data_IF_410436204626
#
_entry.id   IF_410436204626
#
_cell.length_a   1.000
_cell.length_b   1.000
_cell.length_c   1.000
_cell.angle_alpha   90.00
_cell.angle_beta   90.00
_cell.angle_gamma   90.00
#
_symmetry.space_group_name_H-M   'P 1'
#
loop_
_entity.id
_entity.type
_entity.pdbx_description
1 polymer ?
#
# COMPACT_ATOMS: atom_id res chain seq x y z
N UNK A 1 5.44 -20.75 30.09
CA UNK A 1 6.15 -21.08 28.90
C UNK A 1 7.83 -20.70 29.06
N UNK A 2 7.80 -22.27 29.36
CA UNK A 2 9.87 -22.51 29.51
C UNK A 2 10.32 -21.97 28.31
N UNK A 3 11.90 -21.24 28.53
CA UNK A 3 12.09 -20.49 27.31
C UNK A 3 13.52 -22.21 27.47
N UNK A 4 13.18 -22.37 25.92
CA UNK A 4 14.29 -23.24 25.88
C UNK A 4 15.70 -22.13 24.93
N UNK A 5 16.36 -21.99 26.13
CA UNK A 5 17.58 -20.95 26.22
C UNK A 5 18.85 -21.34 24.34
N UNK A 6 18.21 -22.12 23.60
CA UNK A 6 18.52 -21.76 22.08
C UNK A 6 18.67 -20.70 21.37
N UNK A 7 19.49 -19.83 21.54
CA UNK A 7 19.56 -18.83 20.34
C UNK A 7 19.36 -19.07 18.65
N UNK A 8 18.20 -18.84 18.41
CA UNK A 8 17.40 -18.94 17.25
C UNK A 8 18.61 -18.04 16.32
N UNK A 9 18.72 -18.56 15.12
CA UNK A 9 19.79 -17.75 13.80
C UNK A 9 19.24 -17.66 12.63
N UNK A 10 18.46 -16.26 11.55
CA UNK A 10 17.90 -16.18 10.98
C UNK A 10 18.98 -15.99 9.80
N UNK A 11 18.70 -16.29 8.59
CA UNK A 11 19.52 -15.06 7.81
C UNK A 11 18.53 -14.87 6.84
N UNK A 12 18.53 -13.59 6.47
CA UNK A 12 17.52 -12.64 5.44
C UNK A 12 18.14 -12.57 4.45
N UNK A 13 17.70 -12.70 3.18
CA UNK A 13 18.14 -11.94 1.94
C UNK A 13 17.31 -11.12 1.12
N UNK A 14 17.48 -9.53 1.78
CA UNK A 14 16.57 -8.35 1.21
C UNK A 14 16.91 -8.13 -0.36
N UNK A 15 15.96 -8.15 -1.54
CA UNK A 15 16.06 -7.82 -2.62
C UNK A 15 15.28 -6.44 -3.01
N UNK A 16 15.88 -5.28 -2.76
CA UNK A 16 15.11 -4.06 -3.83
C UNK A 16 14.41 -4.49 -4.84
N UNK A 17 13.36 -3.49 -5.03
CA UNK A 17 12.20 -4.09 -6.58
C UNK A 17 13.21 -4.27 -8.13
N UNK A 18 14.12 -3.59 -8.09
CA UNK A 18 14.95 -3.63 -9.06
C UNK A 18 16.35 -4.33 -9.33
N UNK A 19 16.42 -4.95 -8.23
CA UNK A 19 17.52 -6.07 -7.80
C UNK A 19 17.40 -7.46 -8.08
N UNK A 20 18.08 -7.45 -9.27
CA UNK A 20 18.59 -9.03 -10.26
C UNK A 20 19.91 -9.58 -9.80
N UNK A 21 19.74 -9.62 -8.67
CA UNK A 21 21.11 -11.11 -8.06
C UNK A 21 21.67 -12.15 -8.93
N UNK A 22 22.97 -11.94 -9.51
CA UNK A 22 23.58 -12.66 -10.02
C UNK A 22 23.92 -14.15 -9.25
N UNK A 23 24.53 -15.20 -10.08
CA UNK A 23 24.32 -16.74 -10.21
C UNK A 23 25.72 -16.55 -8.56
N UNK A 24 26.91 -15.62 -8.56
CA UNK A 24 27.67 -14.81 -7.68
C UNK A 24 27.20 -14.47 -6.64
N UNK A 25 26.40 -13.92 -6.48
CA UNK A 25 25.75 -13.39 -5.37
C UNK A 25 25.04 -14.15 -4.54
N UNK A 26 24.05 -15.10 -5.19
CA UNK A 26 23.26 -16.51 -4.92
C UNK A 26 23.65 -17.16 -4.15
N UNK A 27 25.24 -17.75 -4.87
CA UNK A 27 25.83 -18.66 -4.04
C UNK A 27 26.48 -18.19 -2.74
N UNK A 28 27.00 -17.02 -2.96
CA UNK A 28 27.53 -16.40 -1.79
C UNK A 28 26.21 -16.24 -0.43
N UNK A 29 25.44 -15.56 -0.82
CA UNK A 29 23.97 -15.95 0.13
C UNK A 29 23.68 -17.54 0.49
N UNK A 30 23.26 -18.24 -0.19
CA UNK A 30 23.35 -19.65 -0.16
C UNK A 30 24.81 -20.35 0.81
N UNK A 31 26.06 -19.92 0.48
CA UNK A 31 26.70 -20.07 1.89
C UNK A 31 26.83 -19.59 2.91
N UNK A 32 26.52 -18.35 3.33
CA UNK A 32 26.33 -18.01 4.62
C UNK A 32 25.22 -18.95 4.84
N UNK A 33 23.87 -18.98 4.44
CA UNK A 33 22.86 -19.94 5.17
C UNK A 33 23.46 -21.07 5.81
N UNK A 34 24.21 -21.61 4.88
CA UNK A 34 25.10 -22.82 5.44
C UNK A 34 26.03 -22.85 6.36
N UNK A 35 26.68 -22.01 6.64
CA UNK A 35 27.77 -21.75 7.79
C UNK A 35 26.99 -21.34 9.21
N UNK A 36 25.86 -20.83 8.99
CA UNK A 36 24.98 -20.58 10.33
C UNK A 36 23.91 -21.50 10.58
N UNK A 37 23.72 -22.81 9.72
CA UNK A 37 22.59 -24.04 9.75
C UNK A 37 21.79 -23.46 9.98
N UNK A 38 21.35 -23.05 9.00
CA UNK A 38 20.24 -22.50 8.98
C UNK A 38 19.82 -22.21 7.58
N UNK A 39 18.13 -22.00 7.28
CA UNK A 39 17.52 -21.90 5.47
C UNK A 39 17.63 -19.92 5.39
N UNK A 40 17.58 -19.66 4.19
CA UNK A 40 17.65 -19.06 3.67
C UNK A 40 16.24 -18.00 3.97
N UNK A 41 16.17 -17.02 3.94
CA UNK A 41 14.56 -16.07 3.66
C UNK A 41 14.83 -15.62 2.92
N UNK A 42 14.33 -15.22 1.78
CA UNK A 42 13.99 -14.37 0.34
C UNK A 42 13.36 -13.63 1.03
N UNK A 43 13.61 -12.00 1.01
CA UNK A 43 12.48 -10.68 1.27
C UNK A 43 12.69 -10.07 0.40
N UNK A 44 11.60 -9.59 -0.66
CA UNK A 44 11.33 -8.51 -1.56
C UNK A 44 11.19 -7.44 -0.81
N UNK A 45 11.97 -6.28 -1.49
CA UNK A 45 11.22 -4.60 -1.08
C UNK A 45 9.75 -4.87 -1.02
N UNK A 46 9.18 -3.94 0.20
CA UNK A 46 7.81 -4.06 0.73
C UNK A 46 7.06 -5.20 0.83
N UNK A 47 8.16 -6.48 1.67
CA UNK A 47 7.40 -7.89 1.75
C UNK A 47 8.56 -7.86 3.05
N UNK A 48 9.08 -6.75 3.82
CA UNK A 48 9.61 -6.81 5.27
C UNK A 48 9.35 -7.50 6.14
N UNK A 49 9.44 -8.75 6.95
CA UNK A 49 8.84 -8.71 8.18
C UNK A 49 9.43 -8.02 9.30
N UNK A 50 8.12 -7.85 10.26
CA UNK A 50 8.25 -6.89 11.06
C UNK A 50 9.82 -7.08 12.20
N UNK A 51 9.68 -8.46 12.70
CA UNK A 51 10.87 -9.02 13.23
C UNK A 51 12.19 -8.72 12.28
N UNK A 52 12.41 -8.71 11.28
CA UNK A 52 13.47 -8.41 10.72
C UNK A 52 13.95 -7.17 10.91
N UNK A 53 12.63 -5.83 10.67
CA UNK A 53 13.20 -4.80 10.83
C UNK A 53 13.42 -4.59 12.04
N UNK A 54 12.56 -4.94 13.32
CA UNK A 54 13.24 -5.02 14.63
C UNK A 54 14.53 -5.51 15.00
N UNK A 55 14.83 -6.04 14.41
CA UNK A 55 16.61 -6.69 14.60
C UNK A 55 17.05 -5.54 14.04
N UNK A 56 16.71 -4.88 12.63
CA UNK A 56 17.19 -3.44 12.45
C UNK A 56 17.51 -2.37 13.08
N UNK A 57 17.20 -2.31 14.30
CA UNK A 57 16.74 -0.97 15.22
C UNK A 57 15.27 -0.80 15.06
N UNK A 58 14.20 -1.35 14.94
CA UNK A 58 13.10 -0.86 14.48
C UNK A 58 12.81 -0.07 13.29
N UNK A 59 13.97 0.42 12.51
CA UNK A 59 13.58 1.34 11.75
C UNK A 59 14.12 0.81 10.23
N UNK A 60 13.77 1.17 9.27
CA UNK A 60 14.37 0.40 8.14
C UNK A 60 14.15 2.05 6.77
N UNK A 61 15.50 2.16 6.25
CA UNK A 61 15.47 3.36 4.87
C UNK A 61 15.72 2.41 4.27
N UNK A 62 14.96 2.99 2.61
CA UNK A 62 14.88 2.37 1.75
C UNK A 62 15.59 3.12 0.88
N UNK A 63 16.36 3.87 0.04
CA UNK A 63 17.35 4.59 -0.78
C UNK A 63 16.98 4.03 -2.74
N UNK A 64 16.20 4.57 -3.50
CA UNK A 64 16.32 3.95 -4.84
C UNK A 64 17.68 4.06 -5.33
N UNK A 65 17.56 3.50 -6.30
CA UNK A 65 19.01 3.24 -7.33
C UNK A 65 20.20 2.85 -6.79
N UNK A 66 21.17 2.59 -7.41
CA UNK A 66 22.88 2.07 -6.50
C UNK A 66 23.45 3.10 -6.44
N UNK A 67 23.73 2.60 -4.96
CA UNK A 67 24.37 3.29 -4.22
C UNK A 67 25.68 3.86 -4.81
N UNK A 68 26.27 4.22 -6.03
CA UNK A 68 27.16 4.68 -6.81
C UNK A 68 26.60 6.25 -7.58
N UNK A 69 24.91 6.07 -7.28
CA UNK A 69 24.48 7.41 -7.86
C UNK A 69 24.23 8.38 -7.02
N UNK A 70 24.64 7.74 -5.77
CA UNK A 70 24.26 9.14 -4.47
C UNK A 70 25.50 9.97 -4.43
N UNK A 71 24.99 10.60 -3.71
CA UNK A 71 25.46 12.30 -3.72
C UNK A 71 24.70 13.14 -2.65
N UNK A 72 25.37 13.96 -1.90
CA UNK A 72 24.75 14.80 -0.84
C UNK A 72 24.25 15.77 -1.46
N UNK A 73 24.09 16.17 -2.79
CA UNK A 73 23.42 17.28 -3.63
C UNK A 73 22.30 16.51 -4.17
N UNK A 74 22.21 15.39 -4.20
CA UNK A 74 21.24 14.70 -4.67
C UNK A 74 19.37 15.15 -4.38
N UNK A 75 18.87 15.90 -4.72
CA UNK A 75 17.27 15.85 -4.22
C UNK A 75 16.75 14.45 -4.15
N UNK A 76 16.15 14.74 -2.72
CA UNK A 76 15.17 13.58 -3.07
C UNK A 76 14.26 13.46 -1.57
N UNK A 77 12.57 12.28 -1.96
CA UNK A 77 11.91 12.84 -1.18
C UNK A 77 11.76 11.38 -0.48
N UNK A 78 11.52 11.68 0.87
CA UNK A 78 11.44 10.39 1.70
C UNK A 78 9.99 10.30 1.91
N UNK A 79 9.38 9.32 2.36
CA UNK A 79 8.25 8.81 2.74
C UNK A 79 8.40 8.31 4.24
N UNK A 80 7.68 8.47 5.27
CA UNK A 80 7.73 8.08 6.69
C UNK A 80 6.40 7.19 7.37
N UNK A 81 6.55 6.13 7.15
CA UNK A 81 5.37 5.18 7.76
C UNK A 81 5.33 4.34 8.82
N UNK A 82 5.07 4.55 9.07
CA UNK A 82 4.66 3.41 11.08
C UNK A 82 3.58 2.43 10.82
N UNK A 83 4.27 0.85 10.73
CA UNK A 83 3.61 -0.26 10.73
C UNK A 83 3.89 -1.23 12.03
N UNK A 84 2.82 -1.53 13.24
CA UNK A 84 3.01 -2.56 13.66
C UNK A 84 4.64 -2.16 14.77
N UNK A 85 4.54 -1.13 15.67
CA UNK A 85 5.88 -0.89 16.10
C UNK A 85 7.07 -0.51 15.37
N UNK A 86 7.21 -0.66 13.77
CA UNK A 86 8.32 -0.25 13.12
C UNK A 86 7.92 0.41 12.91
N UNK A 87 8.82 0.98 11.60
CA UNK A 87 8.75 2.61 10.68
C UNK A 87 9.66 2.12 9.81
N UNK A 88 9.24 2.19 8.50
CA UNK A 88 9.48 2.55 7.12
C UNK A 88 9.80 4.09 6.54
N UNK A 89 11.00 4.31 6.06
CA UNK A 89 11.14 5.62 5.07
C UNK A 89 11.83 4.87 3.88
N UNK A 90 10.67 5.05 3.24
CA UNK A 90 11.17 4.74 1.51
C UNK A 90 11.21 6.26 0.57
N UNK A 91 12.43 5.70 -0.31
CA UNK A 91 12.32 6.98 -0.92
C UNK A 91 11.48 7.11 -2.48
N UNK A 92 10.94 7.84 -2.59
CA UNK A 92 10.14 8.19 -3.77
C UNK A 92 10.18 9.01 -4.55
N UNK A 93 8.98 9.27 -5.94
CA UNK A 93 9.68 10.41 -6.58
C UNK A 93 9.05 11.85 -5.98
N UNK A 94 9.86 12.37 -6.36
CA UNK A 94 9.68 13.74 -5.57
C UNK A 94 8.49 14.27 -6.69
N UNK A 95 7.52 15.04 -6.57
CA UNK A 95 6.13 15.73 -6.86
C UNK A 95 5.10 15.28 -5.63
N UNK A 96 4.30 16.73 -5.85
CA UNK A 96 2.70 16.83 -5.26
C UNK A 96 2.54 16.00 -4.83
N UNK A 97 2.19 15.24 -6.06
CA UNK A 97 1.61 13.96 -6.13
C UNK A 97 1.59 13.18 -5.23
N UNK A 98 3.29 13.05 -5.05
CA UNK A 98 3.26 11.80 -3.71
C UNK A 98 3.30 12.65 -2.50
N UNK A 99 2.45 13.61 -2.31
CA UNK A 99 2.57 14.00 -0.90
C UNK A 99 1.08 13.53 -0.30
N UNK A 100 0.80 13.95 0.51
CA UNK A 100 0.27 13.33 1.46
C UNK A 100 -0.23 13.72 2.95
N UNK A 101 -1.48 14.43 3.56
CA UNK A 101 -1.91 15.35 4.78
C UNK A 101 -1.67 13.92 5.89
N UNK A 102 -1.90 12.18 5.22
CA UNK A 102 -1.85 11.59 5.90
C UNK A 102 -0.35 10.93 6.56
N UNK A 103 0.55 11.47 6.40
CA UNK A 103 1.78 10.93 6.39
C UNK A 103 3.14 11.87 6.58
N UNK A 104 4.33 11.79 6.92
CA UNK A 104 5.17 12.80 7.47
C UNK A 104 6.11 12.47 5.80
N UNK A 105 7.07 13.23 6.01
CA UNK A 105 8.31 13.45 4.38
C UNK A 105 9.77 14.22 5.05
N UNK A 106 10.31 13.62 4.81
CA UNK A 106 12.00 14.20 4.42
C UNK A 106 12.46 14.39 3.30
N UNK A 107 12.61 15.93 2.87
CA UNK A 107 13.04 16.16 1.51
C UNK A 107 14.05 16.69 1.61
N UNK A 108 14.79 16.27 0.62
CA UNK A 108 16.11 17.29 0.93
C UNK A 108 16.42 17.83 -0.50
N UNK A 109 16.25 19.32 -0.79
CA UNK A 109 15.92 19.79 -1.89
C UNK A 109 17.00 21.03 -1.79
N UNK A 110 18.25 20.68 -3.13
CA UNK A 110 19.22 21.96 -3.39
C UNK A 110 20.23 22.20 -1.73
N UNK A 111 20.51 21.27 -1.13
CA UNK A 111 21.28 20.96 -0.24
C UNK A 111 20.83 21.52 1.18
N UNK A 112 19.12 22.02 0.89
CA UNK A 112 17.78 22.54 1.81
C UNK A 112 17.17 21.02 2.43
N UNK A 113 17.02 21.03 3.65
CA UNK A 113 16.01 19.99 4.54
C UNK A 113 15.13 20.10 5.01
N UNK A 114 13.94 19.69 4.26
CA UNK A 114 12.65 19.83 5.05
C UNK A 114 12.25 18.57 5.58
N UNK A 115 11.58 18.91 6.52
CA UNK A 115 10.42 17.79 7.94
C UNK A 115 8.96 18.42 6.73
N UNK A 116 8.45 17.64 6.70
CA UNK A 116 6.81 17.73 6.40
C UNK A 116 5.95 17.07 7.28
N UNK A 117 5.71 17.42 8.42
CA UNK A 117 4.61 16.60 9.48
C UNK A 117 3.15 16.68 9.55
N UNK A 118 3.00 15.59 9.25
CA UNK A 118 1.39 15.36 9.49
C UNK A 118 1.53 15.64 11.50
N UNK A 119 1.80 16.80 11.47
CA UNK A 119 1.87 17.50 12.81
C UNK A 119 3.11 16.85 13.66
N UNK A 120 4.16 17.91 14.25
CA UNK A 120 5.18 17.92 15.69
C UNK A 120 6.63 17.23 14.92
N UNK A 121 7.25 18.06 14.75
CA UNK A 121 8.51 18.54 15.67
C UNK A 121 9.84 19.43 14.58
N UNK A 122 10.70 20.02 15.20
CA UNK A 122 11.93 20.80 15.12
C UNK A 122 13.07 20.97 14.02
N UNK A 123 12.65 20.51 12.63
CA UNK A 123 13.79 20.76 11.84
C UNK A 123 13.04 21.91 11.18
N UNK A 124 13.52 22.44 10.04
CA UNK A 124 12.58 23.34 9.07
C UNK A 124 11.50 22.54 9.01
N UNK A 125 10.44 23.20 9.63
CA UNK A 125 9.33 22.31 9.87
C UNK A 125 8.42 23.18 9.50
N UNK A 126 7.83 22.14 7.78
CA UNK A 126 6.78 22.55 7.12
C UNK A 126 5.04 21.88 8.18
N UNK A 127 4.56 22.57 8.36
CA UNK A 127 3.52 21.80 9.02
C UNK A 127 2.36 22.72 8.19
N UNK A 128 1.55 21.32 7.28
CA UNK A 128 -0.15 21.61 6.55
C UNK A 128 -0.37 22.53 7.24
N UNK A 129 -0.71 24.10 6.42
CA UNK A 129 -1.76 25.21 6.62
C UNK A 129 -1.32 25.89 7.98
N UNK A 130 -0.25 25.54 8.56
CA UNK A 130 0.42 26.45 9.46
C UNK A 130 2.00 27.20 8.63
N UNK A 131 2.38 26.97 8.01
CA UNK A 131 3.62 27.90 7.69
C UNK A 131 4.43 26.98 6.54
N UNK A 132 3.54 26.39 5.62
CA UNK A 132 3.93 25.68 4.42
C UNK A 132 3.72 26.62 3.09
N UNK A 133 4.13 27.69 3.78
CA UNK A 133 4.24 28.53 2.25
C UNK A 133 5.58 29.03 1.81
N UNK A 134 6.42 28.20 1.95
CA UNK A 134 7.82 27.95 1.33
C UNK A 134 7.85 27.64 -0.52
N UNK A 135 8.21 29.29 -1.03
CA UNK A 135 8.08 29.29 -2.43
C UNK A 135 8.94 28.06 -2.83
N UNK A 136 10.11 27.90 -2.51
CA UNK A 136 11.26 26.52 -2.66
C UNK A 136 10.85 25.28 -3.16
N UNK A 137 9.63 25.14 -1.93
CA UNK A 137 9.29 23.58 -1.19
C UNK A 137 8.50 23.60 -2.51
N UNK A 138 7.61 24.64 -2.54
CA UNK A 138 6.26 24.05 -3.70
C UNK A 138 6.84 24.34 -5.17
N UNK A 139 7.86 25.27 -5.63
CA UNK A 139 8.38 24.99 -7.02
C UNK A 139 8.90 23.77 -7.83
N UNK A 140 9.70 23.18 -6.22
CA UNK A 140 10.44 21.98 -6.30
C UNK A 140 9.08 21.07 -6.68
N UNK A 141 8.47 20.51 -5.64
CA UNK A 141 7.53 19.58 -6.21
C UNK A 141 6.37 20.11 -6.91
N UNK A 142 6.21 21.20 -7.44
CA UNK A 142 5.46 21.44 -8.54
C UNK A 142 3.49 21.62 -8.16
N UNK A 143 3.17 22.56 -8.90
CA UNK A 143 1.78 22.96 -8.78
C UNK A 143 0.70 22.04 -8.77
N UNK A 144 0.78 20.74 -8.49
CA UNK A 144 -0.40 19.80 -8.32
C UNK A 144 -1.07 19.65 -6.91
N UNK A 145 -2.57 19.39 -6.97
CA UNK A 145 -3.08 18.96 -5.72
C UNK A 145 -2.19 17.61 -5.62
N UNK A 146 -2.59 17.36 -3.99
CA UNK A 146 -1.98 16.36 -3.17
C UNK A 146 -3.04 15.87 -2.42
N UNK A 147 -2.78 14.44 -2.19
CA UNK A 147 -3.82 13.78 -1.60
C UNK A 147 -4.04 14.39 -0.02
N UNK A 148 -5.31 14.86 0.18
CA UNK A 148 -5.61 15.55 1.32
C UNK A 148 -7.47 15.49 2.13
N UNK A 149 -7.79 14.81 3.24
CA UNK A 149 -9.08 14.63 3.59
C UNK A 149 -8.74 14.52 4.79
N UNK A 150 -9.97 15.34 5.50
CA UNK A 150 -10.59 15.78 6.90
C UNK A 150 -10.10 14.59 7.69
N UNK A 151 -10.04 13.85 7.65
CA UNK A 151 -10.14 12.71 8.29
C UNK A 151 -9.08 12.28 9.07
N UNK A 152 -7.88 12.70 8.38
CA UNK A 152 -6.01 12.58 8.88
C UNK A 152 -6.00 12.94 9.57
N UNK A 153 -6.73 14.00 10.43
CA UNK A 153 -6.14 14.78 11.46
C UNK A 153 -6.42 13.62 12.41
N UNK A 154 -7.31 12.41 12.61
CA UNK A 154 -7.61 11.52 13.45
C UNK A 154 -6.48 9.93 13.46
N UNK A 155 -5.50 10.21 12.31
CA UNK A 155 -4.86 9.11 12.12
C UNK A 155 -3.60 8.64 13.61
N UNK A 156 -3.39 10.53 14.27
CA UNK A 156 -2.53 10.42 14.91
C UNK A 156 -2.53 9.88 16.53
N UNK A 157 -3.91 9.87 16.62
CA UNK A 157 -4.73 9.77 17.35
C UNK A 157 -4.98 7.74 17.72
N UNK A 158 -5.06 7.31 16.70
CA UNK A 158 -5.12 5.86 16.32
C UNK A 158 -4.02 5.09 16.84
N UNK A 159 -3.35 4.41 18.29
CA UNK A 159 -2.75 3.53 18.75
C UNK A 159 -2.99 1.78 18.27
N UNK A 160 -1.46 1.93 17.92
CA UNK A 160 -1.35 -0.12 17.79
C UNK A 160 -2.30 -0.54 16.41
N UNK A 161 -2.33 0.16 15.52
CA UNK A 161 -3.46 0.23 14.55
C UNK A 161 -2.62 0.10 12.97
N UNK A 162 -2.64 -0.80 11.76
CA UNK A 162 -1.88 -0.35 10.59
C UNK A 162 -2.21 -0.70 9.93
N UNK A 163 -2.43 -0.32 8.58
CA UNK A 163 -2.91 -0.55 7.24
C UNK A 163 -2.48 -1.93 6.88
N UNK A 164 -3.37 -2.81 6.83
CA UNK A 164 -3.28 -4.28 6.39
C UNK A 164 -4.01 -4.29 5.10
N UNK A 165 -3.94 -5.83 4.37
CA UNK A 165 -4.09 -5.80 3.13
C UNK A 165 -4.23 -7.31 3.34
N UNK A 166 -6.05 -8.04 2.65
CA UNK A 166 -5.82 -9.44 2.96
C UNK A 166 -6.50 -9.73 1.42
N UNK A 167 -5.93 -11.20 1.05
CA UNK A 167 -6.49 -11.83 -0.22
C UNK A 167 -7.98 -12.96 0.21
N UNK A 168 -8.91 -12.97 -0.70
CA UNK A 168 -9.46 -13.61 -0.22
C UNK A 168 -9.14 -14.98 -0.50
N UNK A 169 -9.21 -15.88 0.18
CA UNK A 169 -8.94 -17.29 -0.28
C UNK A 169 -10.05 -18.27 0.03
N UNK A 170 -10.85 -18.67 -1.74
CA UNK A 170 -11.97 -19.21 -1.61
C UNK A 170 -12.10 -20.80 -2.33
N UNK A 171 -10.35 -21.03 -1.89
CA UNK A 171 -10.06 -22.58 -2.05
C UNK A 171 -9.97 -23.51 -0.69
N UNK A 172 -10.02 -22.82 0.06
CA UNK A 172 -10.54 -23.60 1.91
C UNK A 172 -11.73 -23.32 2.17
N UNK A 173 -11.97 -24.12 2.88
CA UNK A 173 -13.43 -24.47 3.84
C UNK A 173 -13.38 -24.62 5.11
N UNK A 174 -13.84 -23.36 5.79
CA UNK A 174 -14.35 -22.28 5.31
C UNK A 174 -13.64 -21.23 4.62
N UNK A 175 -14.25 -20.06 3.47
CA UNK A 175 -13.56 -19.63 2.95
C UNK A 175 -12.72 -18.37 3.98
N UNK A 176 -11.63 -18.38 3.47
CA UNK A 176 -10.66 -17.46 4.65
C UNK A 176 -10.64 -16.04 3.87
N UNK A 177 -9.81 -15.31 5.06
CA UNK A 177 -8.78 -14.08 4.48
C UNK A 177 -7.43 -13.89 4.83
N UNK A 178 -6.01 -14.44 3.96
CA UNK A 178 -5.36 -14.48 3.98
C UNK A 178 -4.23 -13.08 3.93
N UNK A 179 -3.97 -12.90 5.23
CA UNK A 179 -2.83 -11.72 5.68
C UNK A 179 -1.84 -11.42 4.06
N UNK A 180 -1.54 -9.97 3.02
CA UNK A 180 -0.67 -10.42 2.66
C UNK A 180 -0.06 -8.82 2.63
N UNK A 181 1.63 -8.61 1.91
CA UNK A 181 2.02 -7.90 2.59
C UNK A 181 1.71 -6.82 1.56
N UNK A 182 1.54 -6.92 -0.13
CA UNK A 182 1.29 -6.13 -1.32
C UNK A 182 0.88 -7.12 -2.39
N UNK A 183 -0.07 -6.11 -3.51
CA UNK A 183 0.00 -6.73 -4.18
C UNK A 183 0.57 -7.00 -5.13
N UNK A 184 2.01 -6.22 -5.44
CA UNK A 184 3.42 -6.58 -6.37
C UNK A 184 4.06 -7.53 -5.81
N UNK A 185 3.51 -8.33 -4.24
CA UNK A 185 3.92 -9.40 -4.18
C UNK A 185 2.98 -10.46 -4.51
N UNK A 186 2.36 -10.66 -4.69
CA UNK A 186 1.07 -11.77 -5.25
C UNK A 186 1.39 -12.47 -6.64
N UNK A 187 0.70 -13.40 -6.62
CA UNK A 187 0.90 -13.78 -8.08
C UNK A 187 -0.47 -13.84 -8.59
N UNK A 188 -0.64 -13.22 -9.78
CA UNK A 188 -1.68 -13.43 -10.69
C UNK A 188 -2.67 -12.00 -9.69
N UNK A 189 -2.40 -11.31 -9.10
CA UNK A 189 -3.10 -9.85 -8.65
C UNK A 189 -4.72 -10.02 -9.11
N UNK A 190 -4.64 -9.60 -10.32
CA UNK A 190 -5.46 -9.62 -11.16
C UNK A 190 -6.51 -10.36 -11.00
N UNK A 191 -6.50 -11.86 -10.51
CA UNK A 191 -7.36 -13.20 -10.15
C UNK A 191 -7.84 -13.06 -8.93
N UNK A 192 -7.78 -12.14 -8.25
CA UNK A 192 -7.82 -12.26 -7.29
C UNK A 192 -8.87 -10.58 -6.38
N UNK A 193 -9.59 -10.80 -5.40
CA UNK A 193 -10.23 -9.16 -4.38
C UNK A 193 -9.55 -9.75 -3.29
N UNK A 194 -9.23 -8.49 -2.93
CA UNK A 194 -8.89 -8.06 -1.72
C UNK A 194 -9.48 -7.14 -0.73
N UNK A 195 -9.33 -7.71 0.44
CA UNK A 195 -9.98 -6.62 1.82
C UNK A 195 -8.72 -5.69 1.78
N UNK A 196 -8.60 -3.93 2.27
CA UNK A 196 -7.66 -3.41 2.32
C UNK A 196 -8.51 -2.77 3.67
N UNK A 197 -7.85 -2.63 4.86
CA UNK A 197 -8.22 -1.96 5.45
C UNK A 197 -7.30 -0.90 5.66
N UNK A 198 -7.83 0.52 5.25
CA UNK A 198 -6.54 1.54 5.63
C UNK A 198 -6.93 2.32 7.12
N UNK A 199 -7.39 1.35 7.91
CA UNK A 199 -7.37 1.89 9.06
C UNK A 199 -9.35 3.09 9.61
N UNK A 200 -8.91 3.98 8.40
CA UNK A 200 -10.03 4.51 8.19
C UNK A 200 -11.57 4.70 7.78
N UNK A 201 -10.64 4.06 6.51
CA UNK A 201 -11.87 3.47 5.86
C UNK A 201 -11.39 2.21 5.15
N UNK A 202 -12.13 1.41 4.36
CA UNK A 202 -11.99 0.25 4.03
C UNK A 202 -12.11 0.00 2.60
N UNK A 203 -11.18 -0.52 1.98
CA UNK A 203 -11.45 -1.02 0.22
C UNK A 203 -11.49 -2.49 -0.06
N UNK A 204 -12.56 -2.50 -0.77
CA UNK A 204 -12.45 -4.07 -1.74
C UNK A 204 -11.66 -3.89 -3.00
N UNK A 205 -10.54 -4.19 -3.51
CA UNK A 205 -9.94 -4.53 -4.27
C UNK A 205 -10.11 -5.38 -5.20
N UNK A 206 -11.06 -5.76 -6.57
CA UNK A 206 -11.65 -6.64 -7.49
C UNK A 206 -10.42 -6.42 -8.60
N UNK A 207 -9.99 -7.45 -8.28
CA UNK A 207 -8.64 -7.85 -9.75
C UNK A 207 -9.19 -8.11 -10.93
N UNK A 208 -9.14 -7.58 -12.25
CA UNK A 208 -9.76 -7.51 -13.50
C UNK A 208 -10.42 -8.82 -14.26
N UNK A 209 -10.03 -9.83 -14.14
CA UNK A 209 -10.19 -11.42 -13.91
C UNK A 209 -11.21 -12.07 -12.80
N UNK A 210 -11.58 -11.40 -11.79
CA UNK A 210 -12.41 -11.37 -10.90
C UNK A 210 -13.62 -11.24 -10.46
N UNK A 211 -13.67 -10.20 -11.52
CA UNK A 211 -15.05 -9.25 -11.24
C UNK A 211 -16.53 -10.18 -11.62
N UNK A 212 -16.09 -11.50 -12.62
CA UNK A 212 -17.52 -12.04 -12.77
C UNK A 212 -17.68 -13.11 -11.11
N UNK A 213 -16.83 -12.99 -10.07
CA UNK A 213 -17.05 -13.88 -9.23
C UNK A 213 -17.87 -13.54 -8.05
N UNK A 214 -19.58 -13.38 -8.55
CA UNK A 214 -20.63 -12.81 -7.37
C UNK A 214 -20.49 -13.42 -6.34
N UNK A 215 -20.34 -14.46 -6.04
CA UNK A 215 -20.07 -15.02 -4.61
C UNK A 215 -18.87 -14.85 -3.79
N UNK A 216 -17.75 -14.42 -4.33
CA UNK A 216 -16.56 -13.79 -3.54
C UNK A 216 -16.69 -12.57 -3.79
N UNK A 217 -17.24 -11.89 -4.79
CA UNK A 217 -17.75 -10.13 -4.72
C UNK A 217 -18.44 -10.09 -3.12
N UNK A 218 -19.67 -10.65 -3.11
CA UNK A 218 -20.77 -10.61 -1.95
C UNK A 218 -20.31 -10.66 -0.47
N UNK A 219 -19.40 -12.19 -0.82
CA UNK A 219 -18.37 -11.96 0.73
C UNK A 219 -17.45 -11.02 0.80
N UNK A 220 -16.83 -10.54 0.11
CA UNK A 220 -15.68 -9.39 0.66
C UNK A 220 -16.61 -8.18 0.96
N UNK A 221 -17.97 -7.69 0.27
CA UNK A 221 -18.72 -6.91 1.01
C UNK A 221 -19.54 -6.93 1.91
N UNK A 222 -19.93 -8.21 2.46
CA UNK A 222 -20.06 -8.39 4.04
C UNK A 222 -19.00 -8.10 4.96
N UNK A 223 -18.01 -9.29 4.42
CA UNK A 223 -17.32 -9.23 5.47
C UNK A 223 -16.09 -7.73 5.81
N UNK A 224 -16.11 -6.88 4.66
CA UNK A 224 -15.85 -4.92 4.90
C UNK A 224 -17.20 -4.61 5.71
N UNK A 225 -18.34 -4.77 5.30
CA UNK A 225 -19.65 -4.00 6.01
C UNK A 225 -19.20 -4.36 7.48
N UNK A 226 -19.29 -5.98 7.76
CA UNK A 226 -19.18 -6.05 9.29
C UNK A 226 -17.88 -5.71 10.11
N UNK A 227 -16.74 -5.41 9.61
CA UNK A 227 -15.73 -4.66 9.79
C UNK A 227 -15.65 -3.04 10.23
N UNK A 228 -16.22 -2.45 9.36
CA UNK A 228 -16.67 -1.24 9.45
C UNK A 228 -17.75 -0.90 10.94
N UNK A 229 -18.90 -1.77 10.75
CA UNK A 229 -19.63 -2.00 12.23
C UNK A 229 -19.01 -2.35 13.28
N UNK A 230 -18.27 -3.26 13.44
CA UNK A 230 -17.28 -3.66 14.82
C UNK A 230 -16.03 -2.89 15.11
N UNK A 231 -16.00 -2.03 14.10
CA UNK A 231 -14.54 -1.48 14.71
C UNK A 231 -15.28 0.32 14.44
N UNK A 232 -16.38 0.37 14.36
CA UNK A 232 -16.83 2.28 14.24
C UNK A 232 -16.75 2.80 15.90
N UNK A 233 -16.95 1.89 16.68
CA UNK A 233 -16.81 2.14 18.46
C UNK A 233 -15.03 2.36 18.91
N UNK A 234 -14.28 2.26 18.19
CA UNK A 234 -13.02 2.56 18.32
C UNK A 234 -12.24 3.56 17.73
N UNK A 235 -12.84 4.29 16.78
CA UNK A 235 -12.89 5.03 15.42
C UNK A 235 -13.84 6.25 15.55
N UNK A 236 -13.25 7.56 15.47
CA UNK A 236 -14.16 8.56 15.10
C UNK A 236 -15.41 8.32 14.71
N UNK A 237 -15.50 7.71 13.26
CA UNK A 237 -17.14 7.68 12.40
C UNK A 237 -16.82 6.00 11.81
N UNK A 238 -18.06 5.38 11.64
CA UNK A 238 -18.09 4.29 10.97
C UNK A 238 -16.84 4.37 9.76
N UNK A 239 -15.88 3.43 9.63
CA UNK A 239 -15.45 3.54 8.38
C UNK A 239 -15.79 3.48 6.90
N UNK A 240 -16.23 4.20 6.55
CA UNK A 240 -16.90 4.28 4.81
C UNK A 240 -15.67 2.81 3.80
N UNK A 241 -17.00 2.06 3.23
CA UNK A 241 -16.66 0.76 2.61
C UNK A 241 -16.50 1.19 1.09
N UNK A 242 -15.51 1.12 0.44
CA UNK A 242 -15.62 1.40 -0.97
C UNK A 242 -14.57 -0.17 -1.81
N UNK A 243 -15.07 0.22 -3.31
CA UNK A 243 -14.97 -1.57 -3.98
C UNK A 243 -14.57 -0.17 -5.25
N UNK A 244 -13.15 -0.66 -5.51
CA UNK A 244 -12.13 -0.42 -6.51
C UNK A 244 -12.19 -1.30 -7.41
N UNK A 245 -12.40 -1.60 -8.78
CA UNK A 245 -12.59 -2.53 -9.76
C UNK A 245 -11.78 -2.09 -10.82
N UNK A 246 -10.52 -3.25 -10.96
CA UNK A 246 -9.62 -3.02 -11.78
C UNK A 246 -10.08 -3.56 -13.40
N UNK A 247 -9.64 -3.04 -14.52
CA UNK A 247 -8.48 -1.78 -14.80
C UNK A 247 -9.04 -0.68 -13.74
N UNK A 248 -8.51 0.42 -13.54
CA UNK A 248 -8.55 1.64 -12.48
C UNK A 248 -7.47 1.89 -11.94
N UNK A 249 -7.11 3.63 -12.22
CA UNK A 249 -6.30 4.43 -11.63
C UNK A 249 -6.95 3.93 -10.11
N UNK A 250 -5.65 4.27 -8.85
CA UNK A 250 -5.59 3.84 -7.40
C UNK A 250 -6.19 4.97 -7.19
N UNK A 251 -7.10 6.23 -6.23
CA UNK A 251 -7.00 6.91 -5.46
C UNK A 251 -6.08 7.08 -4.67
N UNK A 252 -5.54 8.29 -5.03
CA UNK A 252 -4.30 8.85 -3.97
C UNK A 252 -3.92 8.62 -2.51
N UNK A 253 -4.92 8.85 -1.84
CA UNK A 253 -5.08 8.11 -0.70
C UNK A 253 -4.32 6.78 -0.12
N UNK A 254 -5.44 5.87 -0.90
CA UNK A 254 -5.22 4.53 -0.96
C UNK A 254 -3.75 4.54 -1.40
N UNK A 255 -3.53 5.35 -2.53
CA UNK A 255 -2.37 4.97 -3.33
C UNK A 255 -0.64 4.89 -2.31
N UNK A 256 -0.75 6.00 -1.27
CA UNK A 256 -0.36 6.33 -0.41
C UNK A 256 -0.02 5.41 0.74
N UNK A 257 -1.45 4.76 1.19
CA UNK A 257 -1.76 4.15 1.91
C UNK A 257 -0.75 2.77 2.45
N UNK A 258 -0.48 2.37 1.26
CA UNK A 258 0.80 0.59 0.78
C UNK A 258 1.94 0.96 0.21
N UNK A 259 2.70 0.37 0.90
CA UNK A 259 3.82 1.00 0.17
C UNK A 259 4.06 0.06 -1.15
N UNK A 260 3.31 -0.23 -1.36
CA UNK A 260 4.13 -0.89 -3.06
C UNK A 260 2.92 -0.58 -4.23
N UNK A 261 1.63 0.13 -3.72
CA UNK A 261 0.60 0.16 -4.64
C UNK A 261 0.97 1.19 -5.97
N UNK A 262 1.57 2.10 -5.53
CA UNK A 262 2.23 3.12 -6.58
C UNK A 262 2.92 2.39 -7.78
N UNK A 263 3.55 1.10 -7.39
CA UNK A 263 3.96 0.77 -8.37
C UNK A 263 3.26 -0.34 -8.70
N UNK A 264 1.82 -0.71 -8.46
CA UNK A 264 1.45 -1.56 -8.54
C UNK A 264 0.97 -0.89 -9.82
N UNK A 265 -0.18 0.54 -9.60
CA UNK A 265 -0.95 1.18 -10.07
C UNK A 265 -0.32 1.22 -11.26
N UNK A 266 1.38 1.91 -11.10
CA UNK A 266 1.87 2.13 -12.28
C UNK A 266 2.26 1.61 -13.90
N UNK A 267 2.24 -0.22 -13.11
CA UNK A 267 2.38 -1.18 -14.22
C UNK A 267 0.83 -1.79 -14.47
N UNK A 268 -0.04 -1.44 -14.47
CA UNK A 268 -1.14 -1.73 -15.11
C UNK A 268 -1.01 -1.18 -16.56
N UNK A 269 -1.47 -2.31 -17.17
CA UNK A 269 -1.57 -2.55 -18.62
C UNK A 269 -2.98 -3.14 -19.69
N UNK A 270 -3.30 -2.15 -20.42
CA UNK A 270 -3.03 -0.67 -20.70
C UNK A 270 -3.30 0.09 -19.14
N UNK A 271 -2.97 0.99 -19.25
CA UNK A 271 -3.00 2.05 -17.93
C UNK A 271 -4.22 2.94 -18.11
N UNK A 272 -4.95 2.75 -17.11
CA UNK A 272 -6.57 3.07 -16.84
C UNK A 272 -6.40 4.59 -16.91
N UNK A 273 -7.33 5.75 -18.00
CA UNK A 273 -7.73 7.05 -17.64
C UNK A 273 -8.88 7.24 -16.59
N UNK A 274 -9.28 6.15 -16.43
CA UNK A 274 -10.59 6.66 -15.31
C UNK A 274 -10.20 5.67 -13.61
N UNK A 275 -11.25 6.28 -12.62
CA UNK A 275 -11.31 5.74 -11.68
C UNK A 275 -12.82 4.88 -11.65
N UNK A 276 -12.30 3.80 -11.38
CA UNK A 276 -13.90 2.75 -11.16
C UNK A 276 -14.16 2.43 -9.85
N UNK A 277 -14.47 3.18 -8.80
CA UNK A 277 -14.71 3.27 -7.71
C UNK A 277 -16.13 3.62 -7.11
N UNK A 278 -16.63 2.50 -6.47
CA UNK A 278 -18.16 2.63 -6.26
C UNK A 278 -18.43 2.46 -4.43
N UNK A 279 -19.39 3.18 -3.92
CA UNK A 279 -20.16 3.37 -2.40
C UNK A 279 -20.44 1.19 -2.52
N UNK A 280 -20.47 1.01 -1.00
CA UNK A 280 -20.85 -0.42 -0.62
C UNK A 280 -22.50 -0.15 -1.70
N UNK A 281 -23.37 0.95 -0.97
CA UNK A 281 -24.56 0.96 -1.81
C UNK A 281 -24.68 0.74 -3.17
N UNK A 282 -23.85 1.28 -3.79
CA UNK A 282 -23.59 1.34 -5.39
C UNK A 282 -23.43 0.00 -5.74
N UNK A 283 -22.31 -0.80 -4.89
CA UNK A 283 -22.08 -2.76 -5.33
C UNK A 283 -23.17 -3.04 -5.26
N UNK A 284 -23.23 -3.35 -4.18
CA UNK A 284 -24.94 -3.75 -3.66
C UNK A 284 -25.84 -3.41 -4.96
N UNK A 285 -26.03 -2.54 -5.31
CA UNK A 285 -27.02 -2.38 -6.33
C UNK A 285 -26.75 -2.90 -7.85
N UNK A 286 -25.32 -2.48 -8.23
CA UNK A 286 -24.93 -3.37 -9.49
C UNK A 286 -25.02 -5.10 -9.34
N UNK A 287 -24.70 -5.25 -8.01
CA UNK A 287 -24.65 -6.92 -7.78
C UNK A 287 -26.55 -7.36 -7.91
N UNK A 288 -27.11 -6.69 -7.76
CA UNK A 288 -28.72 -6.85 -8.01
C UNK A 288 -29.41 -6.45 -8.93
N UNK A 289 -28.70 -6.12 -10.10
CA UNK A 289 -29.11 -5.41 -11.78
C UNK A 289 -28.58 -6.67 -12.63
N UNK A 290 -29.88 -6.92 -13.02
CA UNK A 290 -29.80 -8.29 -13.87
C UNK A 290 -29.44 -7.72 -15.39
N UNK A 291 -30.12 -6.38 -15.72
CA UNK A 291 -29.92 -5.41 -17.25
C UNK A 291 -29.13 -4.09 -17.45
N UNK A 292 -28.39 -4.22 -18.07
CA UNK A 292 -27.31 -2.56 -18.11
C UNK A 292 -27.55 -1.98 -19.43
N UNK A 293 -27.70 -1.08 -19.90
CA UNK A 293 -27.46 0.25 -20.95
C UNK A 293 -26.34 -0.09 -21.88
N UNK A 294 -26.76 -0.49 -22.82
CA UNK A 294 -24.99 -0.52 -24.42
C UNK A 294 -24.38 0.61 -23.97
N UNK A 295 -24.94 1.66 -23.43
CA UNK A 295 -23.67 2.67 -22.90
C UNK A 295 -22.53 2.06 -22.06
N UNK A 296 -22.88 1.48 -20.87
CA UNK A 296 -22.54 0.91 -20.12
C UNK A 296 -21.33 0.13 -20.09
N UNK A 297 -21.99 -0.87 -21.00
CA UNK A 297 -20.94 -2.11 -21.51
C UNK A 297 -20.19 -2.24 -22.96
N UNK A 298 -19.87 -0.88 -23.31
CA UNK A 298 -19.13 -0.62 -24.26
C UNK A 298 -17.86 -0.58 -24.48
N UNK A 299 -17.26 -0.45 -22.91
CA UNK A 299 -16.09 -0.12 -22.30
C UNK A 299 -15.44 -1.37 -21.60
N UNK A 300 -14.98 -1.90 -22.27
CA UNK A 300 -14.64 -3.20 -22.04
C UNK A 300 -13.62 -3.18 -20.70
N UNK A 301 -13.23 -1.39 -20.27
CA UNK A 301 -11.98 -1.56 -19.07
C UNK A 301 -12.95 -1.19 -17.91
N UNK A 302 -14.35 -0.24 -18.48
CA UNK A 302 -14.94 0.23 -17.31
C UNK A 302 -16.13 -0.36 -17.02
N UNK A 303 -16.29 -1.82 -16.99
CA UNK A 303 -17.54 -2.62 -17.14
C UNK A 303 -18.21 -2.52 -15.42
N UNK A 304 -19.53 -2.29 -15.52
CA UNK A 304 -20.39 -2.76 -13.95
C UNK A 304 -19.54 -4.10 -12.76
N UNK A 305 -19.58 -4.08 -11.73
CA UNK A 305 -19.46 -4.85 -11.04
C UNK A 305 -20.03 -5.64 -11.12
N UNK A 306 -19.44 -7.18 -11.38
CA UNK A 306 -20.40 -8.26 -11.15
C UNK A 306 -20.26 -8.56 -13.18
N UNK A 307 -19.83 -8.31 -13.71
CA UNK A 307 -19.82 -8.23 -15.09
C UNK A 307 -18.32 -8.37 -16.08
N UNK A 308 -18.04 -9.60 -16.45
CA UNK A 308 -17.10 -9.90 -17.21
C UNK A 308 -17.19 -9.57 -18.90
N UNK A 309 -16.01 -9.01 -19.03
CA UNK A 309 -15.44 -8.82 -21.10
C UNK A 309 -16.15 -10.25 -21.81
N UNK A 310 -15.93 -11.05 -20.98
CA UNK A 310 -16.09 -12.08 -21.70
C UNK A 310 -17.85 -12.86 -21.82
N UNK A 311 -18.53 -11.66 -21.07
CA UNK A 311 -19.76 -11.65 -20.61
C UNK A 311 -21.16 -11.21 -21.98
N UNK A 312 -20.13 -10.33 -22.41
CA UNK A 312 -20.58 -9.40 -23.69
C UNK A 312 -20.75 -10.24 -25.45
#
# INVERSE_FOLDING_TARGET
>A
MKSTGLVSTSVWSWYGKKSNPGEREERKIQEMARRYNTTLIPVRQYAEPTEMVTVLGGQLAIRQGTRARWSRENTAMHIVRSSDDVTFIDEIELGSRNLCSGFSYCLSLLETFYVWYATNSAVIELTEGENDDDEMFWMMLGEQEYARADYWQWRGSLTGVSPRLWRLEDRTHPVSFNLVYGLTTERQPNEHIYLADCVLEYYILVGKEARDSLKKIRLALSAASELSSRTQHSKPFAPPVHVLIFPSQIPEDLRLTFRDLDDFDSEQSPYPDHINLLSLEEAHQHLQQATWSRSLVKDTTMLPLGIHPSDL
#
